data_IF_325969626438
#
_entry.id   IF_325969626438
#
_cell.length_a   1.000
_cell.length_b   1.000
_cell.length_c   1.000
_cell.angle_alpha   90.00
_cell.angle_beta   90.00
_cell.angle_gamma   90.00
#
_symmetry.space_group_name_H-M   'P 1'
#
loop_
_entity.id
_entity.type
_entity.pdbx_description
1 polymer ?
#
# COMPACT_ATOMS: atom_id res chain seq x y z
N UNK A 1 30.75 -36.04 -48.30
CA UNK A 1 30.80 -36.51 -50.36
C UNK A 1 29.12 -35.93 -50.43
N UNK A 2 29.23 -35.69 -51.87
CA UNK A 2 27.64 -35.19 -52.16
C UNK A 2 26.88 -34.59 -51.90
N UNK A 3 27.46 -32.84 -52.84
CA UNK A 3 26.48 -32.07 -53.46
C UNK A 3 25.30 -32.60 -54.27
N UNK A 4 24.62 -31.39 -54.50
CA UNK A 4 23.51 -31.25 -55.95
C UNK A 4 22.52 -30.98 -55.23
N UNK A 5 21.92 -29.64 -55.08
CA UNK A 5 21.22 -29.42 -56.63
C UNK A 5 19.77 -29.51 -57.10
N UNK A 6 18.98 -29.60 -57.07
CA UNK A 6 17.50 -29.38 -58.16
C UNK A 6 16.65 -28.29 -58.18
N UNK A 7 16.95 -26.87 -58.79
CA UNK A 7 16.30 -26.21 -59.58
C UNK A 7 15.27 -27.58 -60.60
N UNK A 8 13.80 -27.19 -60.53
CA UNK A 8 13.03 -27.41 -61.64
C UNK A 8 12.05 -26.14 -62.13
N UNK A 9 11.85 -25.63 -63.41
CA UNK A 9 11.07 -24.22 -63.49
C UNK A 9 9.58 -24.69 -64.26
N UNK A 10 9.28 -23.52 -64.67
CA UNK A 10 7.86 -23.34 -66.17
C UNK A 10 6.34 -22.86 -64.91
N UNK A 11 5.38 -22.56 -65.21
CA UNK A 11 5.79 -21.36 -66.82
C UNK A 11 4.43 -20.80 -66.53
N UNK A 12 4.10 -19.66 -66.61
CA UNK A 12 3.40 -18.62 -67.32
C UNK A 12 1.73 -19.74 -67.38
N UNK A 13 0.40 -17.93 -66.62
CA UNK A 13 -0.46 -17.55 -67.53
C UNK A 13 -0.84 -16.02 -66.66
N UNK A 14 -0.36 -15.19 -67.37
CA UNK A 14 -0.34 -13.73 -67.42
C UNK A 14 -2.58 -13.35 -67.84
N UNK A 15 -3.06 -13.02 -67.18
CA UNK A 15 -4.36 -12.51 -67.70
C UNK A 15 -4.18 -11.31 -67.28
N UNK A 16 -3.91 -10.37 -68.40
CA UNK A 16 -4.33 -8.79 -68.12
C UNK A 16 -5.76 -8.15 -67.90
N UNK A 17 -5.79 -7.13 -66.68
CA UNK A 17 -7.31 -6.45 -67.06
C UNK A 17 -6.14 -5.39 -66.48
N UNK A 18 -7.06 -4.09 -68.20
CA UNK A 18 -6.53 -2.91 -67.88
C UNK A 18 -7.52 -2.12 -66.94
N UNK A 19 -6.92 -1.44 -65.87
CA UNK A 19 -7.97 -0.83 -64.86
C UNK A 19 -7.44 0.82 -64.68
N UNK A 20 -7.91 1.57 -64.84
CA UNK A 20 -7.80 3.03 -64.90
C UNK A 20 -7.34 3.58 -63.21
N UNK A 21 -5.93 4.28 -63.27
CA UNK A 21 -6.07 5.55 -62.69
C UNK A 21 -7.21 5.56 -61.66
N UNK A 22 -6.71 5.69 -60.17
CA UNK A 22 -6.68 6.81 -59.08
C UNK A 22 -5.82 6.90 -58.08
N UNK A 23 -5.03 7.44 -57.65
CA UNK A 23 -4.67 7.05 -56.01
C UNK A 23 -5.42 7.89 -55.01
N UNK A 24 -6.05 7.20 -54.33
CA UNK A 24 -6.59 7.58 -52.85
C UNK A 24 -5.06 7.15 -52.00
N UNK A 25 -4.16 7.98 -51.40
CA UNK A 25 -3.66 7.49 -50.46
C UNK A 25 -4.72 8.11 -49.06
N UNK A 26 -5.22 6.98 -48.73
CA UNK A 26 -5.89 7.22 -47.40
C UNK A 26 -4.91 6.87 -45.86
N UNK A 27 -4.05 7.88 -45.89
CA UNK A 27 -3.59 8.20 -44.72
C UNK A 27 -4.45 7.68 -43.26
N UNK A 28 -4.74 6.38 -43.15
CA UNK A 28 -4.89 6.27 -41.28
C UNK A 28 -4.17 7.29 -40.65
N UNK A 29 -4.15 7.95 -40.24
CA UNK A 29 -2.97 8.31 -38.84
C UNK A 29 -4.31 8.05 -37.75
N UNK A 30 -3.63 6.52 -37.54
CA UNK A 30 -4.07 6.11 -36.49
C UNK A 30 -3.24 6.92 -35.01
N UNK A 31 -4.23 7.70 -34.37
CA UNK A 31 -4.01 8.80 -33.85
C UNK A 31 -3.46 7.85 -32.69
N UNK A 32 -2.33 6.99 -32.09
CA UNK A 32 -2.19 6.32 -30.73
C UNK A 32 -2.33 7.45 -29.85
N UNK A 33 -3.15 7.43 -29.46
CA UNK A 33 -3.19 8.25 -27.74
C UNK A 33 -2.34 7.47 -26.67
N UNK A 34 -1.32 8.47 -26.78
CA UNK A 34 0.01 7.95 -26.09
C UNK A 34 -1.31 7.89 -24.57
N UNK A 35 -1.17 6.53 -24.05
CA UNK A 35 -1.42 6.39 -22.30
C UNK A 35 -0.64 7.68 -21.70
N UNK A 36 -1.30 8.54 -20.97
CA UNK A 36 0.01 9.22 -20.44
C UNK A 36 0.14 8.48 -19.17
N UNK A 37 0.91 8.28 -18.82
CA UNK A 37 1.50 7.55 -17.55
C UNK A 37 1.83 8.68 -17.33
N UNK A 38 0.81 9.18 -16.27
CA UNK A 38 0.95 10.05 -15.17
C UNK A 38 1.88 9.36 -14.03
N UNK A 39 3.27 10.43 -13.63
CA UNK A 39 4.37 9.55 -13.21
C UNK A 39 3.60 9.79 -11.73
N UNK A 40 3.30 8.14 -10.88
CA UNK A 40 2.47 8.20 -9.42
C UNK A 40 3.53 9.19 -8.60
N UNK A 41 2.75 9.83 -7.76
CA UNK A 41 3.00 10.80 -7.37
C UNK A 41 2.62 10.82 -5.67
N UNK A 42 3.32 9.67 -4.79
CA UNK A 42 2.80 9.29 -3.45
C UNK A 42 4.07 8.90 -2.44
N UNK A 43 4.02 8.58 -1.24
CA UNK A 43 4.82 7.96 -0.50
C UNK A 43 4.84 6.71 -0.01
N UNK A 44 5.91 6.18 0.35
CA UNK A 44 6.09 4.61 1.07
C UNK A 44 6.18 4.74 2.20
N UNK A 45 5.52 4.33 3.39
CA UNK A 45 5.22 4.75 4.40
C UNK A 45 6.18 3.52 5.27
N UNK A 46 7.12 3.62 5.99
CA UNK A 46 7.39 2.19 6.43
C UNK A 46 7.02 2.74 8.51
N UNK A 47 6.86 1.90 8.98
CA UNK A 47 6.93 1.90 10.67
C UNK A 47 7.39 1.25 11.25
N UNK A 48 7.74 1.53 12.74
CA UNK A 48 8.14 0.88 14.19
C UNK A 48 7.17 1.11 15.05
N UNK A 49 7.14 0.02 15.97
CA UNK A 49 6.29 0.10 17.24
C UNK A 49 7.20 -0.29 18.32
N UNK A 50 7.17 0.99 19.20
CA UNK A 50 7.86 1.84 20.19
C UNK A 50 9.37 1.78 19.96
N UNK A 51 9.72 2.19 18.58
CA UNK A 51 11.23 2.01 18.42
C UNK A 51 11.69 0.93 18.19
N UNK A 52 10.31 -0.10 18.23
CA UNK A 52 10.99 -1.71 17.59
C UNK A 52 10.64 -1.89 16.18
N UNK A 53 11.29 -2.98 15.33
CA UNK A 53 11.22 -2.89 13.97
C UNK A 53 10.15 -4.35 14.14
N UNK A 54 9.84 -4.02 13.21
CA UNK A 54 7.87 -5.33 13.02
C UNK A 54 8.73 -6.41 12.04
N UNK A 55 9.03 -7.42 12.56
CA UNK A 55 10.15 -8.40 11.44
C UNK A 55 8.76 -9.37 11.02
N UNK A 56 7.36 -9.35 11.86
CA UNK A 56 6.56 -10.50 11.66
C UNK A 56 5.19 -10.00 12.19
N UNK A 57 4.06 -10.85 10.93
CA UNK A 57 2.62 -10.36 11.41
C UNK A 57 2.84 -10.36 13.61
N UNK A 58 3.07 -11.93 13.91
CA UNK A 58 3.19 -11.87 15.48
C UNK A 58 3.60 -10.54 16.26
N UNK A 59 4.58 -9.78 15.24
CA UNK A 59 4.93 -8.51 16.53
C UNK A 59 3.68 -7.73 16.42
N UNK A 60 3.31 -7.76 15.34
CA UNK A 60 1.65 -7.18 15.40
C UNK A 60 1.06 -7.39 16.60
N UNK A 61 0.78 -8.80 16.13
CA UNK A 61 -1.24 -9.55 16.74
C UNK A 61 -0.63 -9.26 18.53
N UNK A 62 0.45 -9.64 18.46
CA UNK A 62 0.86 -9.65 20.05
C UNK A 62 0.48 -8.35 20.93
N UNK A 63 0.15 -7.38 20.07
CA UNK A 63 -0.46 -6.17 20.84
C UNK A 63 -1.85 -5.72 20.08
N UNK A 64 -2.82 -6.30 19.79
CA UNK A 64 -3.64 -6.48 19.15
C UNK A 64 -3.82 -5.93 17.55
N UNK A 65 -2.48 -5.28 17.30
CA UNK A 65 -2.32 -4.02 15.75
C UNK A 65 -2.77 -5.88 14.69
N UNK A 66 -3.85 -5.03 13.58
CA UNK A 66 -3.94 -5.59 12.63
C UNK A 66 -3.63 -5.00 11.43
N UNK A 67 -3.63 -4.00 11.44
CA UNK A 67 -4.12 -3.00 10.30
C UNK A 67 -3.21 -1.18 10.91
N UNK A 68 -2.44 -0.37 9.84
CA UNK A 68 -1.94 0.82 10.13
C UNK A 68 -2.76 1.64 9.30
N UNK A 69 -3.34 2.82 9.76
CA UNK A 69 -4.79 3.56 9.00
C UNK A 69 -3.58 4.65 8.95
N UNK A 70 -3.69 5.50 7.85
CA UNK A 70 -2.96 6.30 7.41
C UNK A 70 -4.14 7.47 6.55
N UNK A 71 -4.28 8.62 7.38
CA UNK A 71 -4.90 9.53 6.92
C UNK A 71 -4.25 10.75 6.45
N UNK A 72 -4.01 10.86 4.67
CA UNK A 72 -2.84 12.09 4.21
C UNK A 72 -4.09 13.49 4.07
N UNK A 73 -3.45 14.45 4.78
CA UNK A 73 -4.35 15.86 4.94
C UNK A 73 -3.50 17.13 4.12
N UNK A 74 -4.16 17.73 3.23
CA UNK A 74 -3.18 19.19 3.29
C UNK A 74 -4.70 19.92 2.44
N UNK A 75 -5.04 21.35 3.08
CA UNK A 75 -5.49 22.20 3.28
C UNK A 75 -7.24 21.50 3.50
N UNK A 76 -8.12 21.28 2.77
CA UNK A 76 -9.57 20.95 2.51
C UNK A 76 -9.61 19.05 1.95
N UNK A 77 -8.51 18.91 1.29
CA UNK A 77 -8.04 17.92 0.44
C UNK A 77 -7.65 16.49 1.70
N UNK A 78 -8.63 15.07 1.91
CA UNK A 78 -8.31 14.08 2.59
C UNK A 78 -8.11 13.16 1.71
N UNK A 79 -6.93 12.32 1.86
CA UNK A 79 -7.24 10.77 1.26
C UNK A 79 -6.60 9.92 2.22
N UNK A 80 -7.16 8.33 2.32
CA UNK A 80 -6.98 7.50 3.48
C UNK A 80 -6.70 6.01 3.01
N UNK A 81 -5.46 5.23 3.37
CA UNK A 81 -5.17 4.04 3.28
C UNK A 81 -5.08 3.51 4.09
N UNK A 82 -5.79 1.75 4.21
CA UNK A 82 -5.04 0.96 5.34
C UNK A 82 -4.05 -0.07 4.72
N UNK A 83 -3.10 -0.32 5.28
CA UNK A 83 -2.46 -1.46 5.26
C UNK A 83 -1.91 -2.28 6.38
N UNK A 84 -2.11 -3.94 5.95
CA UNK A 84 -1.49 -4.51 7.13
C UNK A 84 -0.42 -4.36 7.40
N UNK A 85 -0.61 -4.59 8.83
CA UNK A 85 0.76 -3.94 10.21
C UNK A 85 2.24 -5.02 9.67
N UNK A 86 2.00 -5.88 9.12
CA UNK A 86 2.67 -6.82 8.62
C UNK A 86 2.88 -7.61 7.55
N UNK A 87 3.44 -7.65 5.79
CA UNK A 87 2.87 -8.52 5.07
C UNK A 87 4.66 -9.72 4.57
N UNK A 88 4.54 -10.59 4.29
CA UNK A 88 5.78 -11.26 3.98
C UNK A 88 5.98 -10.78 3.03
N UNK A 89 5.68 -10.15 1.69
CA UNK A 89 6.24 -9.30 0.94
C UNK A 89 6.64 -7.85 0.84
N UNK A 90 6.28 -6.93 1.37
CA UNK A 90 5.82 -5.98 2.04
C UNK A 90 6.90 -5.59 3.32
N UNK A 91 7.08 -6.45 4.23
CA UNK A 91 7.45 -5.85 6.69
C UNK A 91 6.33 -5.63 6.44
N UNK A 92 6.68 -4.35 7.27
CA UNK A 92 6.18 -2.99 7.76
C UNK A 92 5.92 -2.10 6.89
N UNK A 93 5.76 -1.89 6.20
CA UNK A 93 5.41 -0.94 5.20
C UNK A 93 4.16 -1.11 3.55
N UNK A 94 3.71 0.21 3.34
CA UNK A 94 3.44 0.80 2.89
C UNK A 94 3.08 2.02 1.57
N UNK A 95 2.35 1.35 0.25
CA UNK A 95 2.35 2.93 -0.62
C UNK A 95 1.10 2.97 -0.85
N UNK A 96 0.91 4.78 -0.29
CA UNK A 96 0.26 5.64 -0.45
C UNK A 96 -0.84 5.63 -1.61
N UNK A 97 -1.81 6.35 -1.69
CA UNK A 97 -2.66 6.72 -2.72
C UNK A 97 -1.94 7.90 -4.03
N UNK A 98 -2.09 7.60 -5.11
CA UNK A 98 -1.81 9.47 -5.65
C UNK A 98 -2.21 10.76 -5.27
N UNK A 99 -1.21 11.44 -4.49
CA UNK A 99 -1.45 12.86 -4.41
C UNK A 99 -0.88 13.51 -5.09
N UNK A 100 -1.24 14.71 -5.03
CA UNK A 100 -1.15 16.31 -5.05
C UNK A 100 0.21 16.61 -4.99
N UNK A 101 1.39 17.05 -5.99
CA UNK A 101 2.94 17.59 -4.98
C UNK A 101 2.80 18.50 -3.77
N UNK A 102 3.61 18.68 -2.83
CA UNK A 102 3.63 19.59 -2.49
C UNK A 102 3.35 19.04 -0.74
N UNK A 103 3.54 19.74 0.56
CA UNK A 103 3.35 19.28 1.55
C UNK A 103 2.36 18.62 1.96
N UNK A 104 2.62 17.29 2.89
CA UNK A 104 1.29 16.78 3.37
C UNK A 104 1.27 16.40 4.86
N UNK A 105 0.52 16.60 5.74
CA UNK A 105 0.45 15.66 7.00
C UNK A 105 -0.14 14.34 6.61
N UNK A 106 0.48 13.46 7.18
CA UNK A 106 0.11 12.16 7.19
C UNK A 106 -0.36 11.86 8.43
N UNK A 107 -1.57 11.35 9.07
CA UNK A 107 -1.59 10.96 10.37
C UNK A 107 -1.94 9.90 10.18
N UNK A 108 -1.02 9.06 11.58
CA UNK A 108 -1.24 7.64 11.39
C UNK A 108 -1.22 6.99 12.57
N UNK A 109 -2.17 6.02 12.54
CA UNK A 109 -2.48 4.86 13.66
C UNK A 109 -2.69 3.78 13.36
N UNK A 110 -2.70 2.60 14.60
CA UNK A 110 -2.39 1.46 14.84
C UNK A 110 -4.58 1.04 15.34
N UNK A 111 -4.61 -0.52 14.15
CA UNK A 111 -6.12 -0.32 13.90
C UNK A 111 -5.72 -2.14 14.52
N UNK A 112 -6.97 -2.39 15.59
CA UNK A 112 -7.33 -3.64 15.39
C UNK A 112 -8.10 -4.56 14.11
N UNK A 113 -8.11 -5.81 14.67
CA UNK A 113 -8.74 -6.88 13.46
C UNK A 113 -10.59 -6.14 13.57
N UNK A 114 -10.78 -5.19 14.18
CA UNK A 114 -12.07 -5.09 14.04
C UNK A 114 -12.45 -3.71 13.25
N UNK A 115 -11.04 -2.91 13.09
CA UNK A 115 -11.19 -1.60 12.75
C UNK A 115 -10.94 -0.56 13.72
N UNK A 116 -11.21 -1.09 15.01
CA UNK A 116 -10.73 0.29 16.14
C UNK A 116 -9.61 0.52 15.82
N UNK A 117 -9.60 2.06 16.72
CA UNK A 117 -8.35 2.57 16.42
C UNK A 117 -7.53 2.40 17.81
N UNK A 118 -6.45 1.98 18.20
CA UNK A 118 -6.19 1.64 19.30
C UNK A 118 -4.98 2.58 19.52
N UNK A 119 -4.41 3.17 19.20
CA UNK A 119 -3.50 4.54 19.21
C UNK A 119 -3.99 5.84 18.88
N UNK A 120 -3.15 6.77 19.76
CA UNK A 120 -3.49 8.04 19.32
C UNK A 120 -2.79 8.05 18.17
N UNK A 121 -3.12 9.40 17.55
CA UNK A 121 -2.52 9.76 15.45
C UNK A 121 -1.18 10.48 16.19
N UNK A 122 -0.34 9.67 15.48
CA UNK A 122 1.34 10.09 14.89
C UNK A 122 0.54 10.72 13.69
N UNK A 123 1.04 12.13 13.78
CA UNK A 123 1.03 13.06 12.36
C UNK A 123 2.80 13.18 12.15
N UNK A 124 2.66 13.21 11.05
CA UNK A 124 4.31 13.43 10.36
C UNK A 124 4.32 14.02 8.96
N UNK A 125 4.93 15.14 8.85
CA UNK A 125 4.85 15.82 6.92
C UNK A 125 5.41 15.01 6.17
N UNK A 126 4.67 15.03 4.88
CA UNK A 126 5.67 14.78 4.21
C UNK A 126 5.35 15.72 2.94
N UNK A 127 6.79 15.67 2.10
CA UNK A 127 6.77 16.87 1.03
C UNK A 127 6.47 15.63 -0.42
N UNK A 128 5.28 15.54 -0.71
CA UNK A 128 5.20 14.61 -2.54
C UNK A 128 6.20 15.43 -3.27
N UNK A 129 6.32 14.37 -4.31
CA UNK A 129 7.15 15.21 -5.00
C UNK A 129 6.69 15.28 -6.65
N UNK A 130 7.09 16.07 -7.55
CA UNK A 130 6.20 16.22 -8.71
C UNK A 130 6.35 15.14 -9.95
N UNK A 131 6.73 14.05 -9.27
CA UNK A 131 6.84 12.54 -9.47
C UNK A 131 7.31 11.32 -8.72
N UNK A 132 7.14 10.43 -8.35
CA UNK A 132 7.65 9.42 -7.90
C UNK A 132 6.93 9.62 -6.70
N UNK A 133 7.98 8.89 -5.68
CA UNK A 133 7.97 8.23 -4.45
C UNK A 133 8.66 8.89 -3.00
N UNK A 134 7.75 9.60 -2.43
CA UNK A 134 8.71 9.91 -0.87
C UNK A 134 8.91 8.83 -0.10
N UNK A 135 10.04 8.64 0.81
CA UNK A 135 10.35 7.43 1.63
C UNK A 135 9.62 8.70 3.27
N UNK A 136 9.16 8.02 3.97
CA UNK A 136 8.37 8.00 5.34
C UNK A 136 8.11 7.07 6.55
N UNK A 137 9.58 7.37 7.68
CA UNK A 137 9.25 6.75 8.39
C UNK A 137 8.57 6.96 9.40
N UNK A 138 7.76 6.22 10.37
CA UNK A 138 7.09 6.68 11.51
C UNK A 138 7.47 5.78 12.99
N UNK A 139 7.47 6.20 13.77
CA UNK A 139 7.55 5.10 15.06
C UNK A 139 5.68 5.38 16.08
N UNK A 140 5.19 4.37 15.96
CA UNK A 140 3.87 4.04 16.47
C UNK A 140 3.86 3.62 17.76
N UNK A 141 3.23 3.91 18.91
CA UNK A 141 3.32 3.63 20.34
C UNK A 141 2.42 2.30 19.94
N UNK A 142 2.80 0.99 20.74
CA UNK A 142 1.76 -0.13 21.12
C UNK A 142 0.42 0.48 21.97
N UNK A 143 -0.19 -0.30 21.44
CA UNK A 143 -1.77 -0.08 22.83
C UNK A 143 -1.10 -0.62 24.40
N UNK A 144 -1.93 -0.37 24.92
CA UNK A 144 -2.22 -0.52 26.51
C UNK A 144 -2.59 -2.11 26.12
N UNK A 145 -1.90 -3.09 26.75
CA UNK A 145 -2.19 -4.47 27.07
C UNK A 145 -4.02 -4.56 27.44
N UNK A 146 -4.44 -3.52 28.06
CA UNK A 146 -5.68 -3.67 28.90
C UNK A 146 -6.89 -3.02 28.13
N UNK A 147 -6.29 -2.56 26.51
CA UNK A 147 -6.87 -1.66 25.55
C UNK A 147 -6.74 -2.54 24.05
N UNK A 148 -6.15 -4.05 24.04
CA UNK A 148 -5.68 -4.04 22.72
C UNK A 148 -6.33 -5.18 22.21
N UNK A 149 -7.08 -5.79 23.44
CA UNK A 149 -7.95 -6.88 22.43
C UNK A 149 -7.02 -7.77 22.93
N UNK A 150 -6.54 -8.60 23.27
CA UNK A 150 -5.17 -9.79 23.64
C UNK A 150 -5.44 -10.20 25.01
N UNK A 151 -5.38 -11.07 25.21
CA UNK A 151 -4.87 -12.09 26.87
C UNK A 151 -3.66 -11.78 27.11
N UNK A 152 -2.89 -11.05 27.48
CA UNK A 152 -1.52 -10.76 27.38
C UNK A 152 -1.34 -11.15 28.50
N UNK A 153 -1.74 -12.10 30.16
CA UNK A 153 -1.00 -13.21 31.08
C UNK A 153 -1.71 -14.35 30.60
N UNK A 154 -2.58 -14.72 29.44
CA UNK A 154 -3.12 -16.14 29.15
C UNK A 154 -4.11 -16.21 30.09
N UNK A 155 -4.86 -16.02 30.80
CA UNK A 155 -5.82 -16.54 31.89
C UNK A 155 -7.19 -16.62 31.44
N UNK A 156 -7.39 -16.10 30.43
CA UNK A 156 -8.24 -16.46 29.26
C UNK A 156 -9.39 -14.99 29.50
N UNK A 157 -9.42 -14.28 30.32
CA UNK A 157 -9.72 -12.59 30.47
C UNK A 157 -9.13 -11.87 29.15
N UNK A 158 -9.97 -10.70 28.83
CA UNK A 158 -9.09 -9.77 27.94
C UNK A 158 -9.99 -8.22 28.53
N UNK A 159 -8.75 -7.22 28.34
CA UNK A 159 -8.59 -5.84 28.55
C UNK A 159 -9.96 -5.80 29.89
N UNK A 160 -11.42 -5.25 29.85
CA UNK A 160 -12.08 -4.43 30.77
C UNK A 160 -12.86 -6.54 31.14
N UNK A 161 -12.93 -7.26 31.14
CA UNK A 161 -12.68 -8.25 31.27
C UNK A 161 -12.04 -9.17 32.70
N UNK A 162 -10.50 -8.26 31.97
CA UNK A 162 -9.47 -8.33 33.23
C UNK A 162 -9.24 -8.05 34.19
N UNK A 163 -9.48 -9.02 35.74
CA UNK A 163 -9.09 -8.48 36.66
C UNK A 163 -7.31 -7.42 36.94
N UNK A 164 -6.47 -7.91 36.17
CA UNK A 164 -5.61 -7.26 35.93
C UNK A 164 -5.28 -5.69 35.71
N UNK A 165 -6.77 -5.65 34.95
CA UNK A 165 -6.69 -4.17 34.14
C UNK A 165 -7.58 -2.71 34.72
N UNK A 166 -7.84 -3.52 36.43
CA UNK A 166 -8.33 -2.23 37.28
C UNK A 166 -7.01 -1.43 37.83
N UNK A 167 -7.73 -0.33 38.32
CA UNK A 167 -6.82 0.71 38.86
C UNK A 167 -6.85 -0.06 40.68
N UNK A 168 -5.78 0.54 41.71
CA UNK A 168 -6.16 -0.07 42.90
C UNK A 168 -7.00 0.48 43.77
N UNK A 169 -8.06 1.18 42.79
CA UNK A 169 -9.35 1.39 43.42
C UNK A 169 -10.50 0.74 43.10
N UNK A 170 -10.25 -0.76 42.12
CA UNK A 170 -10.98 -1.91 41.35
C UNK A 170 -11.68 -0.68 40.28
N UNK A 171 -11.26 -0.11 39.57
CA UNK A 171 -12.09 1.22 38.05
C UNK A 171 -11.15 0.45 36.90
N UNK A 172 -11.54 -0.24 36.62
CA UNK A 172 -11.20 -0.23 35.24
C UNK A 172 -10.28 0.93 34.32
N UNK A 173 -9.11 0.39 34.03
CA UNK A 173 -8.00 1.63 33.29
C UNK A 173 -7.40 1.06 32.08
N UNK A 174 -7.92 1.62 30.70
CA UNK A 174 -7.64 1.09 29.79
C UNK A 174 -6.29 1.61 29.14
N UNK A 175 -5.73 2.24 30.03
CA UNK A 175 -4.38 2.64 30.22
C UNK A 175 -3.49 2.20 31.43
N UNK A 176 -3.58 0.84 31.50
CA UNK A 176 -2.67 -0.07 32.45
C UNK A 176 -2.25 -0.81 32.01
N UNK A 177 -0.88 -1.32 32.21
CA UNK A 177 -0.02 -2.63 31.43
C UNK A 177 -0.60 -3.46 32.28
N UNK A 178 -1.22 -4.90 31.67
CA UNK A 178 -1.08 -6.07 32.53
C UNK A 178 0.17 -6.28 33.38
N UNK A 179 0.69 -7.11 34.64
CA UNK A 179 1.89 -7.33 35.10
C UNK A 179 2.10 -8.57 35.17
#
# INVERSE_FOLDING_TARGET
MRTLNLLLPLALRQRGVRGTLMPLAVALVSALAASACGSTKTYELSWTLDGQAVTSAKDCSSSGIDAIEVTARKDSDSESAIFGCYSPVAGSRGVGPDLASGPWALGVRALSASGARLTAEVVVQALIPDEGTVAVTVDLPRPSSCADGVDNDGDGAVDAFDSTCVDAQGVYDPQLSER
#
